data_IF_335842440687
#
_entry.id   IF_335842440687
#
_cell.length_a   1.000
_cell.length_b   1.000
_cell.length_c   1.000
_cell.angle_alpha   90.00
_cell.angle_beta   90.00
_cell.angle_gamma   90.00
#
_symmetry.space_group_name_H-M   'P 1'
#
loop_
_entity.id
_entity.type
_entity.pdbx_description
1 polymer ?
#
# COMPACT_ATOMS: atom_id res chain seq x y z
N UNK A 1 -35.00 1.15 -11.58
CA UNK A 1 -36.01 0.44 -11.49
C UNK A 1 -35.37 -0.89 -11.63
N UNK A 2 -35.28 -1.79 -12.88
CA UNK A 2 -34.68 -2.92 -12.98
C UNK A 2 -33.69 -3.47 -11.81
N UNK A 3 -32.89 -2.91 -11.63
CA UNK A 3 -32.10 -3.22 -10.30
C UNK A 3 -32.62 -2.66 -9.13
N UNK A 4 -34.15 -2.00 -8.85
CA UNK A 4 -34.38 -1.77 -7.43
C UNK A 4 -35.78 -2.93 -7.22
N UNK A 5 -35.81 -3.89 -8.53
CA UNK A 5 -37.20 -4.45 -8.78
C UNK A 5 -38.50 -4.14 -8.96
N UNK A 6 -38.37 -3.04 -9.08
CA UNK A 6 -39.21 -1.95 -9.54
C UNK A 6 -39.98 -2.63 -10.86
N UNK A 7 -39.07 -3.05 -12.06
CA UNK A 7 -39.32 -3.54 -13.30
C UNK A 7 -39.01 -5.12 -13.50
N UNK A 8 -39.17 -5.94 -14.75
CA UNK A 8 -38.53 -7.33 -14.38
C UNK A 8 -37.74 -7.34 -15.28
N UNK A 9 -36.52 -8.22 -15.10
CA UNK A 9 -35.02 -7.69 -15.47
C UNK A 9 -34.56 -8.54 -16.91
N UNK A 10 -35.94 -9.20 -17.11
CA UNK A 10 -35.57 -9.83 -18.91
C UNK A 10 -34.61 -10.37 -18.99
N UNK A 11 -33.85 -11.18 -18.24
CA UNK A 11 -32.61 -12.42 -18.64
C UNK A 11 -31.36 -11.54 -18.54
N UNK A 12 -31.35 -10.45 -17.75
CA UNK A 12 -30.20 -9.55 -17.15
C UNK A 12 -30.06 -9.78 -15.69
N UNK A 13 -28.68 -9.58 -15.69
CA UNK A 13 -27.93 -10.42 -14.03
C UNK A 13 -27.77 -8.87 -13.45
N UNK A 14 -28.16 -8.69 -12.22
CA UNK A 14 -27.52 -7.70 -11.43
C UNK A 14 -25.81 -6.80 -11.68
N UNK A 15 -25.55 -8.10 -11.21
CA UNK A 15 -24.31 -7.27 -12.06
C UNK A 15 -23.85 -6.38 -13.45
N UNK A 16 -24.74 -6.95 -14.68
CA UNK A 16 -24.72 -6.97 -15.67
C UNK A 16 -25.38 -5.31 -15.76
N UNK A 17 -26.88 -4.98 -14.59
CA UNK A 17 -27.04 -4.00 -15.07
C UNK A 17 -26.33 -3.05 -13.91
N UNK A 18 -25.01 -3.36 -12.79
CA UNK A 18 -24.52 -2.20 -12.18
C UNK A 18 -23.69 -1.86 -13.14
N UNK A 19 -22.43 -2.67 -13.86
CA UNK A 19 -21.79 -2.73 -14.92
C UNK A 19 -22.47 -1.89 -16.08
N UNK A 20 -23.44 -1.76 -16.80
CA UNK A 20 -23.97 -1.02 -17.91
C UNK A 20 -24.18 0.48 -17.19
N UNK A 21 -24.70 0.50 -16.20
CA UNK A 21 -24.95 1.61 -15.28
C UNK A 21 -23.23 2.33 -15.22
N UNK A 22 -22.64 1.50 -14.70
CA UNK A 22 -21.11 2.38 -14.67
C UNK A 22 -20.41 2.72 -16.03
N UNK A 23 -20.98 1.87 -17.14
CA UNK A 23 -20.72 2.30 -18.59
C UNK A 23 -21.46 3.24 -19.44
N UNK A 24 -22.32 3.08 -18.85
CA UNK A 24 -23.04 4.47 -19.66
C UNK A 24 -22.59 6.10 -19.36
N UNK A 25 -22.40 5.93 -18.46
CA UNK A 25 -21.28 7.05 -17.05
C UNK A 25 -20.34 7.34 -17.52
N UNK A 26 -19.60 6.65 -18.12
CA UNK A 26 -17.97 6.32 -18.27
C UNK A 26 -17.81 6.40 -19.79
N UNK A 27 -18.46 6.26 -20.63
CA UNK A 27 -18.41 6.56 -22.54
C UNK A 27 -18.83 8.43 -22.13
N UNK A 28 -19.61 8.88 -21.56
CA UNK A 28 -19.91 10.65 -22.13
C UNK A 28 -18.52 11.60 -21.39
N UNK A 29 -17.57 11.38 -21.50
CA UNK A 29 -16.42 12.41 -21.35
C UNK A 29 -16.10 12.91 -22.76
N UNK A 30 -16.73 12.65 -23.83
CA UNK A 30 -16.61 13.67 -25.27
C UNK A 30 -17.64 14.84 -25.03
N UNK A 31 -17.26 16.00 -24.17
CA UNK A 31 -18.00 17.31 -24.24
C UNK A 31 -19.74 17.35 -23.97
N UNK A 32 -20.48 16.96 -24.69
CA UNK A 32 -21.92 16.88 -24.68
C UNK A 32 -22.45 16.34 -23.76
N UNK A 33 -22.44 15.52 -22.99
CA UNK A 33 -23.06 14.70 -22.23
C UNK A 33 -22.17 14.78 -20.50
N UNK A 34 -21.96 15.38 -20.34
CA UNK A 34 -22.05 15.51 -18.24
C UNK A 34 -23.06 15.58 -17.55
N UNK A 35 -24.18 15.81 -18.39
CA UNK A 35 -25.34 15.94 -17.75
C UNK A 35 -25.69 14.64 -17.67
N UNK A 36 -25.85 13.30 -18.27
CA UNK A 36 -26.45 12.18 -17.69
C UNK A 36 -25.63 11.53 -16.64
N UNK A 37 -24.59 12.15 -15.94
CA UNK A 37 -24.18 11.95 -14.85
C UNK A 37 -25.24 12.40 -13.37
N UNK A 38 -25.54 13.55 -13.82
CA UNK A 38 -26.00 14.42 -13.07
C UNK A 38 -27.54 13.84 -12.92
N UNK A 39 -28.34 13.43 -13.97
CA UNK A 39 -29.32 12.65 -14.50
C UNK A 39 -29.35 11.44 -13.71
N UNK A 40 -28.31 10.62 -13.67
CA UNK A 40 -28.24 9.31 -12.87
C UNK A 40 -28.71 9.64 -11.22
N UNK A 41 -28.29 10.61 -10.71
CA UNK A 41 -27.87 11.19 -9.42
C UNK A 41 -29.40 11.69 -9.52
N UNK A 42 -29.73 12.43 -10.50
CA UNK A 42 -31.18 12.87 -10.14
C UNK A 42 -32.19 11.83 -9.59
N UNK A 43 -31.94 10.45 -10.60
CA UNK A 43 -32.63 9.73 -11.02
C UNK A 43 -32.95 8.75 -9.68
N UNK A 44 -31.80 8.55 -9.44
CA UNK A 44 -31.55 7.75 -7.69
C UNK A 44 -31.98 8.41 -6.29
N UNK A 45 -31.53 9.58 -6.72
CA UNK A 45 -32.21 10.36 -5.65
C UNK A 45 -34.02 11.21 -5.79
N UNK A 46 -34.33 10.32 -6.80
CA UNK A 46 -35.86 10.44 -6.79
C UNK A 46 -36.47 9.48 -6.25
N UNK A 47 -35.73 8.55 -6.68
CA UNK A 47 -36.28 6.98 -6.73
C UNK A 47 -36.18 6.38 -4.85
N UNK A 48 -35.38 6.93 -4.37
CA UNK A 48 -35.22 6.64 -2.33
C UNK A 48 -35.75 8.01 -2.02
N UNK A 49 -36.52 9.09 -2.86
CA UNK A 49 -37.21 9.31 -1.80
C UNK A 49 -38.40 9.79 -2.03
N UNK A 50 -39.32 9.22 -0.88
CA UNK A 50 -40.81 9.23 -0.64
C UNK A 50 -40.95 7.56 -1.22
N UNK A 51 -40.46 6.32 -1.43
CA UNK A 51 -40.41 5.81 -2.01
C UNK A 51 -41.50 4.54 -1.91
N UNK A 52 -42.67 4.62 -3.10
CA UNK A 52 -44.02 4.00 -2.18
C UNK A 52 -44.00 2.20 -3.06
N UNK A 53 -42.42 1.83 -3.40
CA UNK A 53 -43.38 0.86 -4.09
C UNK A 53 -43.49 -0.67 -3.79
N UNK A 54 -44.00 -1.54 -4.10
CA UNK A 54 -44.66 -2.60 -3.40
C UNK A 54 -43.51 -3.74 -3.03
N UNK A 55 -42.68 -3.43 -3.36
CA UNK A 55 -40.93 -4.22 -3.31
C UNK A 55 -40.31 -3.50 -2.03
N UNK A 56 -40.57 -4.42 -0.94
CA UNK A 56 -39.83 -4.22 0.46
C UNK A 56 -38.41 -3.43 0.34
N UNK A 57 -37.70 -4.23 -0.53
CA UNK A 57 -36.07 -3.91 -0.70
C UNK A 57 -35.89 -2.71 -1.36
N UNK A 58 -37.14 -2.42 -2.72
CA UNK A 58 -36.87 -1.10 -3.04
C UNK A 58 -35.77 0.14 -3.11
N UNK A 59 -36.31 0.38 -1.97
CA UNK A 59 -35.34 2.07 -1.64
C UNK A 59 -34.04 1.65 -1.31
N UNK A 60 -34.03 0.24 -0.26
CA UNK A 60 -32.32 -0.08 -0.11
C UNK A 60 -31.37 -0.33 -0.75
N UNK A 61 -31.88 -1.33 -2.17
CA UNK A 61 -31.06 -1.32 -3.58
C UNK A 61 -31.18 -0.03 -4.07
N UNK A 62 -31.80 1.64 -4.10
CA UNK A 62 -31.73 2.26 -4.87
C UNK A 62 -30.47 2.94 -3.90
N UNK A 63 -30.50 2.76 -2.33
CA UNK A 63 -29.34 3.44 -2.00
C UNK A 63 -28.17 2.70 -1.90
N UNK A 64 -28.01 1.14 -2.63
CA UNK A 64 -26.42 0.52 -2.92
C UNK A 64 -26.25 1.56 -4.20
N UNK A 65 -26.99 1.70 -4.90
CA UNK A 65 -26.82 2.38 -6.16
C UNK A 65 -26.41 3.46 -6.01
N UNK A 66 -26.68 4.01 -5.41
CA UNK A 66 -26.12 5.54 -4.73
C UNK A 66 -24.75 5.16 -4.51
N UNK A 67 -24.92 4.42 -3.56
CA UNK A 67 -23.53 4.05 -2.79
C UNK A 67 -22.01 4.11 -3.58
N UNK A 68 -22.54 2.72 -4.66
CA UNK A 68 -21.82 2.45 -5.91
C UNK A 68 -21.64 3.76 -6.91
N UNK A 69 -22.82 4.41 -7.45
CA UNK A 69 -22.24 5.56 -8.19
C UNK A 69 -21.88 6.51 -7.43
N UNK A 70 -21.72 6.94 -6.35
CA UNK A 70 -21.01 7.81 -5.72
C UNK A 70 -19.23 7.47 -5.79
N UNK A 71 -18.60 5.87 -5.68
CA UNK A 71 -17.17 5.98 -5.92
C UNK A 71 -17.08 5.99 -6.94
N UNK A 72 -17.58 5.77 -8.43
CA UNK A 72 -17.10 5.99 -9.71
C UNK A 72 -17.42 6.85 -10.11
N UNK A 73 -18.57 8.05 -10.02
CA UNK A 73 -18.66 9.12 -10.71
C UNK A 73 -18.82 10.42 -10.23
N UNK A 74 -18.12 11.29 -10.72
CA UNK A 74 -18.22 12.73 -9.75
C UNK A 74 -19.70 13.56 -10.56
N UNK A 75 -20.50 14.46 -10.02
CA UNK A 75 -21.01 14.88 -10.23
C UNK A 75 -21.28 16.02 -10.96
N UNK A 76 -21.72 17.26 -11.49
CA UNK A 76 -21.40 18.54 -12.21
C UNK A 76 -20.86 19.12 -10.51
N UNK A 77 -20.14 20.76 -10.63
CA UNK A 77 -19.68 21.33 -9.72
C UNK A 77 -21.26 22.24 -9.67
N UNK A 78 -22.20 22.06 -10.26
CA UNK A 78 -23.87 22.73 -10.11
C UNK A 78 -24.44 22.04 -9.15
N UNK A 79 -24.79 20.46 -9.48
CA UNK A 79 -25.10 19.13 -8.68
C UNK A 79 -24.73 18.92 -7.86
N UNK A 80 -23.21 18.86 -7.04
CA UNK A 80 -22.62 18.89 -5.69
C UNK A 80 -23.12 19.60 -4.96
N UNK A 81 -23.28 21.11 -4.52
CA UNK A 81 -24.35 21.50 -3.54
C UNK A 81 -25.50 20.72 -2.90
N UNK A 82 -26.31 20.28 -4.32
CA UNK A 82 -27.99 19.86 -3.96
C UNK A 82 -27.47 18.14 -3.22
N UNK A 83 -26.69 17.32 -4.06
CA UNK A 83 -26.64 16.42 -3.57
C UNK A 83 -25.86 16.06 -2.48
N UNK A 84 -24.54 17.07 -2.09
CA UNK A 84 -24.42 16.51 -0.89
C UNK A 84 -25.02 17.27 0.28
N UNK A 85 -25.94 18.21 -0.19
CA UNK A 85 -27.38 18.46 1.10
C UNK A 85 -28.26 17.32 0.95
N UNK A 86 -28.65 16.81 -0.01
CA UNK A 86 -29.33 15.40 0.26
C UNK A 86 -29.23 14.22 0.72
N UNK A 87 -28.21 13.73 0.66
CA UNK A 87 -27.03 12.88 1.71
C UNK A 87 -26.73 13.20 3.09
N UNK A 88 -26.47 14.58 3.45
CA UNK A 88 -26.58 15.27 4.88
C UNK A 88 -27.40 14.99 5.17
N UNK A 89 -28.51 15.47 4.64
CA UNK A 89 -30.08 15.69 5.52
C UNK A 89 -30.65 14.01 5.84
N UNK A 90 -30.28 13.24 4.72
CA UNK A 90 -30.41 11.85 5.43
C UNK A 90 -29.58 11.35 6.42
N UNK A 91 -28.50 11.94 6.44
CA UNK A 91 -27.17 11.35 7.69
C UNK A 91 -27.61 11.84 8.91
N UNK A 92 -28.12 12.97 8.90
CA UNK A 92 -28.57 13.73 10.61
C UNK A 92 -29.83 13.63 10.98
N UNK A 93 -31.00 13.39 10.26
CA UNK A 93 -32.26 13.30 10.99
C UNK A 93 -32.88 12.24 11.67
N UNK A 94 -32.69 12.11 13.14
CA UNK A 94 -32.94 10.54 13.95
C UNK A 94 -33.70 10.29 13.47
N UNK A 95 -33.83 8.68 13.50
CA UNK A 95 -34.85 7.96 13.39
C UNK A 95 -35.13 7.63 11.83
N UNK A 96 -33.91 8.05 10.80
CA UNK A 96 -34.49 8.37 9.77
C UNK A 96 -34.09 7.16 9.49
N UNK A 97 -34.46 6.10 8.22
CA UNK A 97 -33.94 4.83 7.59
C UNK A 97 -32.90 5.24 6.67
N UNK A 98 -31.91 4.36 6.36
CA UNK A 98 -30.03 4.01 5.77
C UNK A 98 -29.25 5.38 5.96
N UNK A 99 -29.58 6.42 7.36
CA UNK A 99 -28.59 6.99 7.07
C UNK A 99 -26.98 6.44 7.06
N UNK A 100 -26.95 5.04 7.86
CA UNK A 100 -25.77 4.37 7.82
C UNK A 100 -25.09 4.57 6.19
N UNK A 101 -25.62 4.24 4.95
CA UNK A 101 -25.70 4.01 3.94
C UNK A 101 -25.12 5.25 3.23
N UNK A 102 -26.50 6.32 3.67
CA UNK A 102 -26.35 8.11 3.15
C UNK A 102 -24.67 8.55 3.69
N UNK A 103 -24.49 8.02 4.95
CA UNK A 103 -22.98 8.78 5.49
C UNK A 103 -21.70 7.50 4.51
N UNK A 104 -22.29 6.71 4.07
CA UNK A 104 -21.18 5.99 3.17
C UNK A 104 -20.81 6.52 1.78
N UNK A 105 -22.17 6.89 1.20
CA UNK A 105 -22.07 7.92 -0.34
C UNK A 105 -21.62 8.71 0.03
N UNK A 106 -22.11 9.63 1.23
CA UNK A 106 -21.18 11.25 0.99
C UNK A 106 -19.77 10.65 1.32
N UNK A 107 -19.27 9.73 1.99
CA UNK A 107 -17.79 9.56 1.89
C UNK A 107 -16.95 9.25 0.92
N UNK A 108 -18.07 8.12 -0.12
CA UNK A 108 -17.77 7.99 -1.45
C UNK A 108 -17.48 8.94 -2.33
N UNK A 109 -18.39 10.25 -2.01
CA UNK A 109 -18.28 11.29 -3.33
C UNK A 109 -17.69 12.06 -2.70
N UNK A 110 -16.97 12.83 -1.55
CA UNK A 110 -15.83 13.44 -1.14
C UNK A 110 -14.36 12.62 -2.00
N UNK A 111 -14.36 11.37 -1.52
CA UNK A 111 -13.09 10.81 -2.25
C UNK A 111 -13.26 11.03 -3.53
N UNK A 112 -14.31 10.67 -4.10
CA UNK A 112 -14.03 10.43 -5.59
C UNK A 112 -14.08 12.01 -6.20
N UNK A 113 -14.22 13.07 -5.56
CA UNK A 113 -13.85 14.55 -5.67
C UNK A 113 -12.32 14.75 -5.58
N UNK A 114 -11.80 14.33 -4.56
CA UNK A 114 -10.61 14.19 -4.16
C UNK A 114 -9.34 13.76 -5.27
N UNK A 115 -10.09 12.08 -5.70
CA UNK A 115 -8.84 11.49 -5.96
C UNK A 115 -9.17 11.18 -7.43
N UNK A 116 -10.45 11.15 -7.97
CA UNK A 116 -10.69 10.59 -9.16
C UNK A 116 -12.34 9.78 -8.59
N UNK A 117 -12.95 9.43 -9.65
CA UNK A 117 -13.64 7.85 -9.84
C UNK A 117 -12.67 7.09 -9.39
N UNK A 118 -13.04 5.50 -9.31
CA UNK A 118 -13.03 4.42 -9.56
C UNK A 118 -13.27 4.32 -11.22
N UNK A 119 -11.62 3.57 -11.49
CA UNK A 119 -11.56 3.31 -13.24
C UNK A 119 -11.71 1.99 -13.34
N UNK A 120 -11.90 1.02 -12.58
CA UNK A 120 -12.24 -0.43 -12.80
C UNK A 120 -13.50 -0.65 -12.33
N UNK A 121 -14.18 -1.32 -13.34
CA UNK A 121 -15.56 -1.76 -12.74
C UNK A 121 -15.38 -2.75 -11.23
N UNK A 122 -16.09 -2.90 -10.28
CA UNK A 122 -16.24 -3.84 -9.01
C UNK A 122 -16.26 -5.51 -9.86
N UNK A 123 -15.57 -6.45 -9.70
CA UNK A 123 -15.44 -7.49 -10.22
C UNK A 123 -16.82 -8.23 -9.27
N UNK A 124 -17.20 -9.56 -9.88
CA UNK A 124 -18.50 -9.91 -9.52
C UNK A 124 -18.23 -10.43 -7.87
N UNK A 125 -16.98 -10.62 -6.86
CA UNK A 125 -17.17 -10.83 -5.72
C UNK A 125 -17.18 -9.56 -4.90
N UNK A 126 -16.88 -8.31 -5.39
CA UNK A 126 -16.85 -7.22 -5.15
C UNK A 126 -18.24 -7.13 -4.51
N UNK A 127 -18.76 -7.08 -5.97
CA UNK A 127 -19.91 -6.31 -6.63
C UNK A 127 -21.19 -7.05 -5.81
N UNK A 128 -21.46 -8.46 -5.49
CA UNK A 128 -21.73 -9.37 -4.36
C UNK A 128 -21.89 -8.78 -2.58
N UNK A 129 -20.74 -8.48 -2.35
CA UNK A 129 -20.41 -7.57 -1.27
C UNK A 129 -21.26 -6.32 -1.16
N UNK A 130 -21.23 -6.01 -2.22
CA UNK A 130 -21.48 -4.49 -1.93
C UNK A 130 -23.19 -4.44 -2.26
N UNK A 131 -23.58 -5.38 -2.67
CA UNK A 131 -25.06 -5.57 -3.17
C UNK A 131 -25.42 -6.04 -1.72
N UNK A 132 -24.47 -6.83 -0.61
CA UNK A 132 -24.94 -7.96 0.63
C UNK A 132 -24.82 -6.52 1.69
N UNK A 133 -24.53 -4.98 1.36
CA UNK A 133 -24.30 -4.09 2.06
C UNK A 133 -23.28 -3.85 2.96
N UNK A 134 -22.32 -4.79 2.57
CA UNK A 134 -20.74 -4.38 3.17
C UNK A 134 -20.11 -3.41 2.57
N UNK A 135 -19.68 -2.91 3.41
CA UNK A 135 -18.76 -1.31 2.90
C UNK A 135 -17.18 -1.77 3.06
N UNK A 136 -16.86 -2.74 3.18
CA UNK A 136 -15.19 -2.84 3.79
C UNK A 136 -14.88 -4.50 3.74
N UNK A 137 -13.52 -4.73 3.06
CA UNK A 137 -12.85 -5.96 2.39
C UNK A 137 -11.39 -6.01 3.78
N UNK A 138 -11.09 -7.36 4.06
CA UNK A 138 -9.95 -7.25 4.68
C UNK A 138 -8.58 -7.38 3.67
N UNK A 139 -7.55 -7.05 3.00
CA UNK A 139 -6.65 -6.88 2.75
C UNK A 139 -5.23 -7.29 3.30
N UNK A 140 -4.80 -7.83 3.08
CA UNK A 140 -3.39 -8.42 3.48
C UNK A 140 -2.49 -7.56 2.44
N UNK A 141 -1.41 -6.84 3.68
CA UNK A 141 -0.28 -5.91 2.71
C UNK A 141 1.26 -6.78 3.78
N UNK A 142 1.96 -7.01 2.82
CA UNK A 142 3.12 -7.55 2.87
C UNK A 142 3.86 -6.46 3.61
N UNK A 143 4.84 -6.87 4.18
CA UNK A 143 5.83 -5.78 5.22
C UNK A 143 7.55 -6.69 4.66
N UNK A 144 8.83 -5.99 4.81
CA UNK A 144 9.71 -6.60 4.94
C UNK A 144 9.43 -7.90 6.16
N UNK A 145 10.33 -8.86 5.68
CA UNK A 145 10.80 -10.14 6.61
C UNK A 145 9.42 -10.56 6.51
N UNK A 146 8.28 -10.97 5.80
CA UNK A 146 7.14 -11.57 5.70
C UNK A 146 6.19 -11.48 6.62
N UNK A 147 6.49 -9.81 7.22
CA UNK A 147 5.26 -9.60 8.01
C UNK A 147 3.81 -9.26 7.33
N UNK A 148 3.00 -9.98 7.99
CA UNK A 148 1.85 -9.66 7.62
C UNK A 148 0.94 -8.68 8.08
N UNK A 149 0.04 -8.07 7.54
CA UNK A 149 -0.60 -6.87 8.04
C UNK A 149 -1.77 -6.80 7.62
N UNK A 150 -3.09 -7.37 7.90
CA UNK A 150 -4.18 -7.17 7.07
C UNK A 150 -5.05 -5.80 7.72
N UNK A 151 -5.34 -4.70 6.66
CA UNK A 151 -6.12 -3.67 6.73
C UNK A 151 -7.35 -3.70 6.66
N UNK A 152 -8.29 -3.14 6.65
CA UNK A 152 -9.93 -2.84 6.53
C UNK A 152 -9.51 -2.02 5.66
N UNK A 153 -9.97 -2.16 4.18
CA UNK A 153 -10.03 -0.88 3.03
C UNK A 153 -11.80 -1.00 2.78
N UNK A 154 -11.80 0.27 2.69
CA UNK A 154 -13.14 0.72 2.12
C UNK A 154 -13.16 0.37 0.21
N UNK A 155 -14.25 0.88 0.01
CA UNK A 155 -14.72 0.93 -1.88
C UNK A 155 -13.64 2.00 -2.27
N UNK A 156 -13.80 3.32 -1.54
CA UNK A 156 -12.80 4.47 -2.06
C UNK A 156 -11.48 4.36 -1.19
N UNK A 157 -10.77 3.69 -0.87
CA UNK A 157 -9.61 3.11 -0.01
C UNK A 157 -8.57 3.67 -1.27
N UNK A 158 -7.79 4.60 -1.33
CA UNK A 158 -6.55 4.66 -2.20
C UNK A 158 -5.30 4.24 -1.45
N UNK A 159 -4.33 4.05 -1.90
CA UNK A 159 -2.91 3.68 -1.62
C UNK A 159 -2.21 4.69 -0.15
N UNK A 160 -2.79 6.24 -0.26
CA UNK A 160 -2.24 6.73 0.57
C UNK A 160 -3.17 6.72 2.09
N UNK A 161 -4.03 6.39 2.35
CA UNK A 161 -4.87 5.77 3.87
C UNK A 161 -4.10 4.41 3.63
N UNK A 162 -3.87 3.48 3.17
CA UNK A 162 -3.26 2.26 3.47
C UNK A 162 -1.58 2.55 4.03
N UNK A 163 -1.09 3.64 3.54
CA UNK A 163 0.34 4.46 3.74
C UNK A 163 0.02 5.21 5.12
N UNK A 164 -0.93 5.90 5.57
CA UNK A 164 -0.90 6.80 6.76
C UNK A 164 -1.71 5.82 7.90
N UNK A 165 -2.03 4.33 7.07
CA UNK A 165 -2.90 3.51 8.65
C UNK A 165 -1.35 2.95 9.39
N UNK A 166 -0.67 2.66 7.92
CA UNK A 166 0.41 1.47 8.29
C UNK A 166 1.65 2.60 9.59
N UNK A 167 1.37 3.68 8.82
CA UNK A 167 2.66 4.71 9.22
C UNK A 167 2.06 4.61 10.66
N UNK A 168 0.68 5.16 10.58
CA UNK A 168 0.20 5.55 12.21
C UNK A 168 0.61 3.95 13.30
N UNK A 169 0.26 3.03 12.90
CA UNK A 169 0.87 1.93 13.43
C UNK A 169 2.22 1.82 13.95
N UNK A 170 3.19 2.47 12.88
CA UNK A 170 4.48 2.59 13.19
C UNK A 170 4.94 3.71 13.90
N UNK A 171 3.81 4.41 14.56
CA UNK A 171 4.12 5.83 15.64
C UNK A 171 5.06 6.60 14.55
N UNK A 172 4.53 6.79 13.27
CA UNK A 172 4.46 7.67 12.53
C UNK A 172 3.48 9.02 12.39
N UNK A 173 3.43 9.55 12.70
CA UNK A 173 2.69 11.22 13.08
C UNK A 173 2.60 12.39 12.07
N UNK A 174 3.65 12.33 11.69
CA UNK A 174 4.33 13.56 10.79
C UNK A 174 3.80 13.33 8.85
N UNK A 175 3.45 14.20 8.50
CA UNK A 175 2.72 14.00 7.03
C UNK A 175 3.90 14.01 6.33
N UNK A 176 5.39 14.30 6.40
CA UNK A 176 6.33 14.13 5.51
C UNK A 176 7.08 13.10 5.42
N UNK A 177 6.80 12.10 6.66
CA UNK A 177 6.99 10.55 6.77
C UNK A 177 6.22 9.86 6.11
N UNK A 178 5.00 9.82 5.48
CA UNK A 178 4.26 9.55 4.98
C UNK A 178 4.88 9.42 3.21
N UNK A 179 6.03 10.49 2.72
CA UNK A 179 6.48 10.51 1.88
C UNK A 179 7.77 9.51 1.29
N UNK A 180 7.96 9.07 2.17
CA UNK A 180 8.99 8.13 1.89
C UNK A 180 8.49 6.16 2.42
N UNK A 181 7.47 6.55 2.17
CA UNK A 181 7.14 5.23 2.18
C UNK A 181 6.22 5.22 0.59
N UNK A 182 5.96 3.54 0.31
CA UNK A 182 5.03 3.27 -0.83
C UNK A 182 4.50 2.05 -0.99
N UNK A 183 3.23 1.68 -1.52
CA UNK A 183 2.68 0.53 -1.68
C UNK A 183 3.01 0.08 -3.05
N UNK A 184 3.03 -1.22 -2.76
CA UNK A 184 3.41 -1.96 -4.43
C UNK A 184 2.50 -3.05 -4.98
N UNK A 185 1.67 -2.72 -5.85
CA UNK A 185 1.60 -4.63 -6.47
C UNK A 185 2.66 -5.01 -6.60
N UNK A 186 2.75 -6.57 -6.49
CA UNK A 186 3.46 -7.57 -7.07
C UNK A 186 2.73 -8.49 -7.63
N UNK A 187 3.70 -9.23 -8.70
CA UNK A 187 2.82 -10.33 -9.44
C UNK A 187 3.98 -10.95 -9.86
N UNK A 188 3.69 -12.19 -10.28
CA UNK A 188 4.34 -13.66 -11.01
C UNK A 188 5.59 -13.93 -9.98
N UNK A 189 5.53 -14.31 -8.86
CA UNK A 189 6.35 -14.68 -7.74
C UNK A 189 7.52 -13.47 -7.45
N UNK A 190 7.21 -12.06 -7.86
CA UNK A 190 8.07 -10.68 -7.30
C UNK A 190 8.93 -10.33 -8.68
N UNK A 191 8.71 -11.31 -9.86
CA UNK A 191 9.24 -10.59 -11.09
C UNK A 191 8.95 -9.64 -11.33
N UNK A 192 7.47 -8.98 -11.33
CA UNK A 192 7.27 -7.81 -11.34
C UNK A 192 6.86 -6.83 -10.55
N UNK A 193 7.48 -5.97 -10.29
CA UNK A 193 6.77 -4.75 -9.17
C UNK A 193 6.70 -3.65 -9.24
N UNK A 194 5.29 -3.27 -9.21
CA UNK A 194 5.03 -1.85 -9.74
C UNK A 194 4.48 -0.58 -8.64
N UNK A 195 5.29 0.11 -8.42
CA UNK A 195 4.59 1.26 -7.10
C UNK A 195 3.34 2.11 -7.59
N UNK A 196 2.81 1.59 -6.16
CA UNK A 196 1.43 2.66 -6.95
C UNK A 196 1.84 3.84 -6.52
N UNK A 197 0.81 4.84 -7.06
CA UNK A 197 0.49 6.41 -6.98
C UNK A 197 -0.11 6.55 -5.64
N UNK A 198 -0.01 7.52 -4.78
CA UNK A 198 -0.80 7.19 -3.96
C UNK A 198 -1.88 7.80 -4.05
N UNK A 199 -2.71 8.34 -4.99
CA UNK A 199 -3.91 7.98 -5.35
C UNK A 199 -5.16 7.35 -5.98
N UNK A 200 -4.02 5.99 -6.53
CA UNK A 200 -4.62 5.08 -6.99
C UNK A 200 -5.71 4.10 -5.89
N UNK A 201 -6.68 3.68 -6.09
CA UNK A 201 -7.32 3.30 -5.21
C UNK A 201 -7.19 1.70 -5.54
N UNK A 202 -7.04 1.34 -3.83
CA UNK A 202 -6.59 -0.63 -3.81
C UNK A 202 -7.43 -1.84 -4.54
N UNK A 203 -8.39 -1.33 -4.78
CA UNK A 203 -9.44 -2.17 -5.19
C UNK A 203 -9.60 -2.23 -6.65
N UNK A 204 -9.08 -0.60 -7.30
CA UNK A 204 -8.91 -1.05 -8.88
C UNK A 204 -7.46 -1.68 -9.00
N UNK A 205 -6.42 -1.95 -8.39
CA UNK A 205 -5.32 -2.66 -8.49
C UNK A 205 -5.69 -3.89 -7.94
N UNK A 206 -6.32 -4.49 -6.80
CA UNK A 206 -6.47 -5.85 -6.73
C UNK A 206 -7.54 -6.60 -8.31
N UNK A 207 -8.36 -5.88 -8.68
CA UNK A 207 -9.16 -6.15 -9.57
C UNK A 207 -8.47 -6.61 -10.82
N UNK A 208 -7.22 -5.47 -11.38
CA UNK A 208 -6.15 -5.90 -12.35
C UNK A 208 -5.36 -6.75 -11.76
N UNK A 209 -5.01 -7.06 -11.35
CA UNK A 209 -4.04 -7.75 -10.52
C UNK A 209 -4.31 -9.62 -10.60
N UNK A 210 -5.23 -9.79 -9.79
CA UNK A 210 -6.13 -11.09 -9.99
C UNK A 210 -6.61 -11.70 -10.89
N UNK A 211 -6.96 -11.38 -12.15
CA UNK A 211 -6.98 -12.21 -13.44
C UNK A 211 -5.58 -12.50 -13.77
N UNK A 212 -4.23 -11.34 -13.72
CA UNK A 212 -2.94 -11.55 -14.22
C UNK A 212 -2.04 -12.27 -13.18
N UNK A 213 -2.26 -12.52 -11.82
CA UNK A 213 -1.90 -14.06 -11.44
C UNK A 213 -2.79 -13.60 -9.99
N UNK A 214 -3.27 -15.22 -9.62
CA UNK A 214 -4.05 -15.44 -8.45
C UNK A 214 -3.17 -15.16 -6.97
N UNK A 215 -2.05 -15.43 -7.10
CA UNK A 215 -0.78 -15.24 -6.30
C UNK A 215 -0.14 -13.39 -6.14
N UNK A 216 -1.33 -12.55 -6.43
CA UNK A 216 -0.47 -10.82 -6.65
C UNK A 216 -0.15 -10.80 -4.97
N UNK A 217 0.53 -10.00 -4.86
CA UNK A 217 0.14 -9.09 -2.94
C UNK A 217 1.02 -8.17 -3.28
N UNK A 218 0.33 -7.52 -1.87
CA UNK A 218 0.67 -5.65 -1.85
C UNK A 218 1.82 -5.35 -1.12
N UNK A 219 2.79 -4.79 -1.17
CA UNK A 219 3.80 -4.79 -0.51
C UNK A 219 3.85 -3.27 0.22
N UNK A 220 4.34 -3.12 1.26
CA UNK A 220 4.48 -1.98 1.80
C UNK A 220 6.22 -1.63 2.38
N UNK A 221 6.48 -0.56 2.10
CA UNK A 221 7.98 -0.45 2.33
C UNK A 221 8.68 1.20 1.93
N UNK A 222 9.52 1.54 3.62
CA UNK A 222 10.80 2.63 2.46
C UNK A 222 11.37 2.54 1.68
N UNK A 223 10.93 3.59 0.74
CA UNK A 223 11.78 4.03 -0.52
C UNK A 223 12.84 5.27 -0.38
N UNK A 224 12.36 6.50 0.57
CA UNK A 224 13.46 7.25 0.58
C UNK A 224 13.80 6.93 2.21
N UNK A 225 14.78 7.65 2.42
CA UNK A 225 15.46 7.50 3.58
C UNK A 225 16.34 9.04 4.21
N UNK A 226 15.30 9.58 4.39
CA UNK A 226 16.10 11.24 4.28
C UNK A 226 15.73 11.60 5.96
N UNK A 227 14.74 11.59 6.34
CA UNK A 227 14.15 11.66 7.64
C UNK A 227 14.93 10.39 8.33
N UNK A 228 15.53 10.72 9.72
CA UNK A 228 16.27 10.20 10.84
C UNK A 228 15.21 8.59 11.38
N UNK A 229 15.92 7.48 11.83
CA UNK A 229 14.95 6.09 12.12
C UNK A 229 14.65 7.03 13.45
N UNK A 230 13.22 6.86 13.94
CA UNK A 230 12.60 6.05 15.35
C UNK A 230 13.24 4.98 16.07
N UNK A 231 13.62 4.69 16.78
CA UNK A 231 14.16 3.82 17.17
C UNK A 231 13.21 2.63 18.19
N UNK A 232 11.88 3.55 18.24
CA UNK A 232 11.10 3.72 19.57
C UNK A 232 10.08 2.35 19.46
N UNK A 233 9.43 2.49 17.92
CA UNK A 233 8.16 1.49 18.06
C UNK A 233 9.53 -0.25 17.07
N UNK A 234 8.40 -1.03 17.74
CA UNK A 234 8.85 -2.11 17.39
C UNK A 234 8.63 -3.03 16.26
N UNK A 235 7.37 -2.35 15.25
CA UNK A 235 6.89 -2.78 14.14
C UNK A 235 7.73 -2.13 12.92
N UNK A 236 7.91 -0.83 13.22
CA UNK A 236 8.78 -0.03 12.89
C UNK A 236 10.32 -0.17 12.36
N UNK A 237 11.00 -0.54 13.67
CA UNK A 237 12.29 -1.10 13.81
C UNK A 237 12.57 -2.91 13.18
N UNK A 238 11.56 -3.45 13.43
CA UNK A 238 11.32 -4.70 12.80
C UNK A 238 11.20 -4.92 10.97
N UNK A 239 10.61 -4.35 10.68
CA UNK A 239 10.36 -3.49 9.05
C UNK A 239 11.05 -2.96 8.67
N UNK A 240 12.12 -1.77 9.07
CA UNK A 240 13.59 -1.37 8.41
C UNK A 240 14.26 -2.09 8.77
N UNK A 241 15.05 -3.29 9.72
CA UNK A 241 15.71 -4.54 9.47
C UNK A 241 15.52 -5.15 8.55
N UNK A 242 14.24 -5.67 8.66
CA UNK A 242 14.32 -6.74 7.94
C UNK A 242 14.63 -6.00 5.95
N UNK A 243 14.26 -4.98 6.14
CA UNK A 243 14.35 -4.07 4.80
C UNK A 243 15.54 -4.21 4.44
N UNK A 244 16.50 -3.69 5.59
CA UNK A 244 18.10 -3.14 5.40
C UNK A 244 19.05 -4.54 4.99
N UNK A 245 18.49 -5.47 6.16
CA UNK A 245 19.76 -6.20 6.50
C UNK A 245 19.99 -7.64 5.15
N UNK A 246 19.25 -7.91 3.83
CA UNK A 246 19.29 -7.98 3.13
C UNK A 246 20.60 -7.77 2.12
N UNK A 247 20.05 -6.38 2.04
CA UNK A 247 21.26 -5.44 1.06
C UNK A 247 22.90 -4.84 2.10
N UNK A 248 22.86 -5.56 3.35
CA UNK A 248 24.01 -5.65 4.40
C UNK A 248 24.81 -6.92 3.85
N UNK A 249 23.69 -7.96 3.73
CA UNK A 249 24.91 -9.16 3.70
C UNK A 249 24.94 -9.42 1.92
N UNK A 250 24.39 -8.58 1.06
CA UNK A 250 25.03 -8.50 -0.24
C UNK A 250 26.18 -7.76 -0.47
N UNK A 251 26.73 -6.94 0.92
CA UNK A 251 27.65 -5.80 0.47
C UNK A 251 27.38 -4.80 0.02
N UNK A 252 26.11 -3.99 -0.27
CA UNK A 252 25.72 -3.26 -1.13
C UNK A 252 25.59 -1.67 0.26
N UNK A 253 26.01 -2.15 1.13
CA UNK A 253 25.99 -0.84 2.13
C UNK A 253 27.16 -0.27 2.52
N UNK A 254 27.59 1.15 2.45
CA UNK A 254 28.32 1.59 2.84
C UNK A 254 29.43 1.50 3.40
N UNK A 255 29.08 0.70 4.88
CA UNK A 255 29.77 0.48 5.80
C UNK A 255 29.99 -0.84 6.05
N UNK A 256 30.28 -1.58 4.69
CA UNK A 256 30.62 -2.65 4.16
C UNK A 256 31.52 -2.26 4.11
N UNK A 257 32.94 -2.91 3.52
CA UNK A 257 34.56 -2.17 2.12
C UNK A 257 33.96 -2.79 1.31
N UNK A 258 34.20 -1.87 -0.05
CA UNK A 258 34.29 -2.82 -1.35
C UNK A 258 35.51 -3.64 -1.81
N UNK A 259 36.73 -3.94 -0.57
CA UNK A 259 37.48 -4.26 -1.10
C UNK A 259 38.22 -5.16 0.33
N UNK A 260 40.03 -4.91 0.69
CA UNK A 260 40.32 -4.95 2.15
C UNK A 260 39.55 -5.05 3.11
N UNK A 261 39.10 -5.78 3.91
CA UNK A 261 38.50 -5.02 5.44
C UNK A 261 39.91 -4.79 6.25
N UNK A 262 39.82 -3.78 7.24
CA UNK A 262 40.66 -3.28 7.93
C UNK A 262 39.99 -4.40 9.31
N UNK A 263 40.97 -4.17 10.13
CA UNK A 263 40.31 -4.77 11.76
C UNK A 263 39.13 -4.11 12.05
N UNK A 264 39.33 -2.96 12.24
CA UNK A 264 37.74 -2.49 12.74
C UNK A 264 36.84 -2.46 11.75
N UNK A 265 36.74 -2.46 10.55
CA UNK A 265 35.94 -3.19 9.59
C UNK A 265 35.42 -4.56 10.04
N UNK A 266 36.26 -5.75 10.25
CA UNK A 266 36.01 -7.03 10.88
C UNK A 266 35.39 -7.05 12.16
N UNK A 267 36.02 -5.93 13.35
CA UNK A 267 35.35 -6.34 14.32
C UNK A 267 33.87 -5.31 14.59
N UNK A 268 33.37 -4.89 13.55
CA UNK A 268 32.56 -3.90 13.33
C UNK A 268 31.25 -5.40 12.24
N UNK A 269 31.63 -5.99 11.71
CA UNK A 269 30.88 -6.83 10.96
C UNK A 269 30.54 -8.14 12.23
N UNK A 270 31.07 -8.57 13.11
CA UNK A 270 31.73 -9.22 13.72
C UNK A 270 30.57 -9.02 15.23
N UNK A 271 30.69 -7.56 15.38
CA UNK A 271 29.24 -6.90 16.49
C UNK A 271 27.68 -7.28 15.60
N UNK A 272 27.77 -6.82 14.34
CA UNK A 272 26.30 -7.01 13.26
C UNK A 272 26.31 -8.40 13.26
N UNK A 273 26.99 -9.20 13.10
CA UNK A 273 26.68 -10.65 13.43
C UNK A 273 26.19 -11.17 14.85
N UNK A 274 26.45 -10.57 15.70
CA UNK A 274 26.43 -11.12 17.29
C UNK A 274 24.72 -10.27 17.22
N UNK A 275 24.53 -8.79 16.83
CA UNK A 275 23.17 -8.18 17.07
C UNK A 275 22.08 -8.82 16.45
N UNK A 276 22.70 -9.72 14.90
CA UNK A 276 21.84 -10.73 14.35
C UNK A 276 21.61 -11.60 14.67
N UNK A 277 22.19 -12.52 15.78
CA UNK A 277 22.01 -13.61 16.19
C UNK A 277 21.32 -13.37 17.72
N UNK A 278 20.80 -11.75 18.10
CA UNK A 278 20.38 -11.93 19.33
C UNK A 278 18.71 -12.43 19.34
N UNK A 279 18.38 -11.94 18.76
CA UNK A 279 16.73 -12.53 18.48
C UNK A 279 16.57 -14.26 18.24
N UNK A 280 17.72 -14.89 17.68
CA UNK A 280 17.59 -15.95 18.05
C UNK A 280 17.39 -17.06 19.40
N UNK A 281 16.60 -18.02 19.53
CA UNK A 281 16.36 -18.60 20.32
C UNK A 281 17.69 -19.40 21.00
N UNK A 282 18.78 -19.46 20.69
CA UNK A 282 20.08 -20.47 20.55
C UNK A 282 21.22 -19.21 21.58
N UNK A 283 21.45 -19.58 22.59
CA UNK A 283 22.57 -18.61 23.82
C UNK A 283 24.23 -18.97 23.43
N UNK A 284 24.27 -19.63 22.27
CA UNK A 284 25.72 -19.26 21.59
C UNK A 284 25.56 -19.46 20.31
N UNK A 285 26.75 -18.85 19.56
CA UNK A 285 26.71 -18.73 17.90
C UNK A 285 27.86 -19.46 17.52
N UNK A 286 27.00 -20.32 16.67
CA UNK A 286 27.52 -21.36 15.84
C UNK A 286 28.21 -20.65 14.50
N UNK A 287 28.90 -21.40 13.79
CA UNK A 287 29.85 -21.76 12.59
C UNK A 287 28.66 -21.46 11.55
N UNK A 288 27.49 -22.04 12.14
CA UNK A 288 26.48 -22.01 10.45
C UNK A 288 25.64 -20.65 10.93
N UNK A 289 24.79 -20.08 12.03
CA UNK A 289 24.48 -18.64 12.20
C UNK A 289 25.62 -17.81 11.11
N UNK A 290 26.82 -17.64 11.85
CA UNK A 290 28.08 -16.82 11.47
C UNK A 290 27.87 -16.47 10.22
N UNK A 291 28.05 -17.92 9.41
CA UNK A 291 27.62 -17.93 7.97
C UNK A 291 26.59 -16.99 7.56
N UNK A 292 25.34 -17.44 7.68
CA UNK A 292 24.19 -16.66 7.57
C UNK A 292 23.98 -15.00 7.80
N UNK A 293 25.07 -14.83 8.68
CA UNK A 293 25.23 -13.11 9.44
C UNK A 293 26.19 -12.28 8.89
N UNK A 294 26.95 -12.84 7.81
CA UNK A 294 28.50 -12.10 7.58
C UNK A 294 27.93 -12.13 6.30
N UNK A 295 28.62 -10.75 5.41
CA UNK A 295 28.41 -10.97 3.95
C UNK A 295 29.60 -11.43 3.13
N UNK A 296 29.50 -12.53 1.97
CA UNK A 296 29.68 -13.26 1.86
C UNK A 296 31.02 -13.30 0.94
N UNK A 297 31.25 -12.22 1.09
CA UNK A 297 32.86 -11.58 0.63
C UNK A 297 33.90 -11.59 1.42
N UNK A 298 33.28 -11.83 2.68
CA UNK A 298 34.19 -11.39 4.06
C UNK A 298 34.65 -13.18 4.38
N UNK A 299 33.53 -14.26 4.14
CA UNK A 299 33.24 -15.04 4.77
C UNK A 299 34.03 -16.32 4.18
N UNK A 300 35.09 -16.70 4.48
CA UNK A 300 35.62 -18.30 4.28
C UNK A 300 35.29 -19.30 5.28
N UNK A 301 35.58 -20.46 4.83
CA UNK A 301 35.32 -22.17 5.78
C UNK A 301 36.59 -21.93 6.24
N UNK A 302 37.96 -21.48 5.91
CA UNK A 302 38.89 -21.61 6.90
C UNK A 302 38.33 -20.75 7.97
N UNK A 303 38.50 -19.64 7.73
CA UNK A 303 38.38 -17.77 8.50
C UNK A 303 36.79 -18.46 9.42
N UNK A 304 36.54 -19.29 9.43
CA UNK A 304 35.12 -19.41 9.89
C UNK A 304 35.12 -19.23 11.66
N UNK A 305 36.48 -20.08 12.41
CA UNK A 305 36.54 -19.57 13.32
C UNK A 305 36.70 -18.50 14.00
N UNK A 306 37.39 -18.02 13.32
CA UNK A 306 38.03 -16.30 13.76
C UNK A 306 36.60 -15.78 13.56
N UNK A 307 35.74 -15.61 12.92
CA UNK A 307 33.84 -15.11 13.03
C UNK A 307 33.47 -15.24 14.04
N UNK A 308 33.08 -16.61 14.50
CA UNK A 308 32.88 -17.06 15.81
C UNK A 308 33.34 -16.33 17.47
N UNK A 309 34.69 -16.63 17.34
CA UNK A 309 35.88 -16.05 17.97
C UNK A 309 35.15 -15.00 18.61
N UNK A 310 35.08 -13.65 17.60
CA UNK A 310 34.96 -12.42 17.46
C UNK A 310 33.70 -12.10 17.30
N UNK A 311 32.78 -12.77 17.10
CA UNK A 311 31.23 -12.63 17.34
C UNK A 311 31.01 -12.75 19.00
N UNK A 312 31.58 -14.14 19.72
CA UNK A 312 31.27 -14.25 21.08
C UNK A 312 31.85 -13.35 21.92
N UNK A 313 32.91 -12.87 21.40
CA UNK A 313 33.34 -11.58 22.42
C UNK A 313 32.38 -10.51 22.30
N UNK A 314 31.62 -10.30 21.26
CA UNK A 314 30.44 -9.29 21.20
C UNK A 314 29.25 -9.53 21.76
N UNK A 315 29.20 -10.76 22.09
CA UNK A 315 27.59 -11.38 22.90
C UNK A 315 28.04 -11.04 24.33
N UNK A 316 29.07 -10.80 25.09
CA UNK A 316 28.67 -10.18 26.14
C UNK A 316 27.89 -8.36 26.31
N UNK A 317 28.15 -7.77 25.78
CA UNK A 317 27.40 -6.91 25.33
C UNK A 317 26.19 -7.11 24.90
N UNK A 318 25.56 -7.71 24.09
CA UNK A 318 24.40 -8.28 23.07
C UNK A 318 23.75 -8.71 23.92
N UNK A 319 23.81 -9.77 25.03
CA UNK A 319 22.94 -10.93 26.04
C UNK A 319 21.78 -9.83 26.70
N UNK A 320 22.46 -8.76 27.24
CA UNK A 320 21.29 -8.48 28.22
C UNK A 320 20.35 -7.38 26.87
N UNK A 321 20.39 -7.33 25.81
CA UNK A 321 19.28 -6.75 24.75
C UNK A 321 18.17 -7.44 24.55
N UNK A 322 17.09 -6.99 24.32
CA UNK A 322 15.65 -7.42 24.12
C UNK A 322 16.14 -7.57 22.15
N UNK A 323 15.26 -8.47 21.14
CA UNK A 323 15.50 -8.41 20.41
C UNK A 323 15.34 -6.87 19.52
N UNK A 324 14.19 -6.07 20.09
CA UNK A 324 13.91 -5.11 19.37
C UNK A 324 15.34 -4.38 19.52
N UNK A 325 16.01 -3.94 20.78
CA UNK A 325 16.97 -3.37 21.01
C UNK A 325 17.86 -4.00 20.14
N UNK A 326 17.92 -4.68 19.83
CA UNK A 326 19.46 -5.59 19.28
C UNK A 326 19.02 -5.31 17.64
N UNK A 327 18.35 -5.32 17.29
CA UNK A 327 17.43 -4.62 15.67
C UNK A 327 17.82 -3.15 15.39
N UNK A 328 17.58 -2.34 16.86
CA UNK A 328 17.61 -1.42 17.27
C UNK A 328 18.86 -0.88 16.57
N UNK A 329 19.70 -1.59 17.45
CA UNK A 329 21.23 -1.29 17.45
C UNK A 329 22.23 -1.53 16.71
N UNK A 330 20.96 -2.47 15.48
CA UNK A 330 22.12 -3.16 14.19
C UNK A 330 21.65 -1.76 13.29
N UNK A 331 20.19 -1.16 13.76
CA UNK A 331 19.96 0.34 12.56
C UNK A 331 20.46 1.51 12.85
N UNK A 332 20.84 1.64 14.24
CA UNK A 332 21.34 2.41 14.95
C UNK A 332 22.85 3.14 14.22
N UNK A 333 23.59 1.78 14.72
CA UNK A 333 25.38 2.21 14.12
C UNK A 333 24.79 1.98 12.58
N UNK A 334 24.17 1.51 11.85
CA UNK A 334 23.78 2.15 10.65
C UNK A 334 23.24 3.05 10.37
N UNK A 335 22.87 3.88 11.28
CA UNK A 335 21.81 5.07 10.96
C UNK A 335 22.70 6.26 10.81
N UNK A 336 24.52 6.12 10.73
CA UNK A 336 24.63 7.26 9.78
C UNK A 336 25.32 6.91 8.37
N UNK A 337 24.46 5.41 7.92
CA UNK A 337 24.82 5.13 6.82
C UNK A 337 23.29 5.82 5.95
N UNK A 338 22.10 5.86 6.58
CA UNK A 338 21.34 6.18 5.94
C UNK A 338 21.47 7.72 4.95
N UNK A 339 22.32 8.83 5.84
CA UNK A 339 22.62 10.18 4.95
C UNK A 339 23.03 9.77 3.72
N UNK A 340 24.10 8.45 3.45
CA UNK A 340 24.87 8.51 2.47
C UNK A 340 24.22 7.12 1.28
N UNK A 341 23.33 6.64 1.92
CA UNK A 341 22.87 5.29 1.05
C UNK A 341 22.22 5.64 -0.42
N UNK A 342 22.84 5.70 -1.42
CA UNK A 342 22.76 4.62 -2.73
C UNK A 342 21.75 3.63 -2.13
N UNK A 343 20.49 3.78 -1.36
CA UNK A 343 19.31 2.51 -1.53
C UNK A 343 18.65 2.72 -2.67
N UNK A 344 18.61 1.43 -3.51
CA UNK A 344 18.04 1.17 -5.14
C UNK A 344 18.84 1.79 -6.41
N UNK A 345 20.18 1.30 -6.36
CA UNK A 345 20.71 0.37 -7.51
C UNK A 345 19.95 -1.19 -7.66
N UNK A 346 18.71 -1.44 -7.77
CA UNK A 346 18.06 -2.83 -8.70
C UNK A 346 17.52 -1.56 -9.84
N UNK A 347 18.26 -1.84 -10.71
CA UNK A 347 17.83 -1.26 -12.27
C UNK A 347 16.37 -1.43 -12.79
N UNK A 348 15.91 -0.44 -12.80
CA UNK A 348 14.46 0.14 -13.79
C UNK A 348 15.25 -0.43 -15.32
N UNK A 349 15.01 -1.69 -15.68
CA UNK A 349 14.76 -1.18 -16.87
C UNK A 349 13.93 -0.54 -17.78
N UNK A 350 14.12 0.47 -17.65
CA UNK A 350 13.70 1.30 -18.55
C UNK A 350 14.09 1.60 -20.27
N UNK A 351 13.51 0.84 -20.93
CA UNK A 351 13.21 0.78 -21.87
C UNK A 351 13.01 2.10 -22.92
N UNK A 352 14.12 2.87 -22.81
CA UNK A 352 13.59 4.64 -23.62
C UNK A 352 14.16 4.34 -25.00
N UNK A 353 12.89 4.20 -25.75
CA UNK A 353 12.92 3.54 -26.88
C UNK A 353 13.84 4.66 -28.12
N UNK A 354 14.70 5.34 -28.14
CA UNK A 354 15.88 5.91 -28.38
C UNK A 354 17.23 5.57 -28.27
N UNK A 355 17.98 4.92 -29.49
CA UNK A 355 19.34 4.86 -29.10
C UNK A 355 19.88 3.48 -27.74
N UNK A 356 20.12 2.16 -28.42
CA UNK A 356 20.80 0.92 -28.11
C UNK A 356 22.23 1.45 -27.60
N UNK A 357 22.29 2.24 -25.83
CA UNK A 357 23.37 1.65 -25.21
C UNK A 357 23.16 1.49 -23.82
N UNK A 358 23.45 0.64 -23.22
CA UNK A 358 23.54 -0.19 -21.91
C UNK A 358 24.53 0.42 -21.03
N UNK A 359 24.08 1.98 -19.92
CA UNK A 359 24.82 2.54 -19.58
C UNK A 359 24.53 2.18 -17.89
N UNK A 360 25.27 1.98 -17.41
CA UNK A 360 25.41 1.66 -15.96
C UNK A 360 25.18 2.92 -15.11
N UNK A 361 24.07 3.88 -15.12
CA UNK A 361 24.00 5.01 -14.26
C UNK A 361 24.10 4.91 -13.00
N UNK A 362 24.45 5.38 -12.25
CA UNK A 362 24.61 5.80 -10.66
C UNK A 362 24.41 6.91 -10.67
N UNK A 363 22.97 7.59 -11.03
CA UNK A 363 22.47 9.07 -10.46
C UNK A 363 22.05 8.68 -9.16
N UNK A 364 22.22 9.71 -8.31
CA UNK A 364 22.23 10.30 -6.95
C UNK A 364 20.58 10.19 -6.67
N UNK A 365 19.96 8.82 -6.65
CA UNK A 365 18.79 8.60 -6.64
C UNK A 365 17.44 9.50 -5.67
N UNK A 366 18.35 9.89 -4.96
CA UNK A 366 16.75 10.49 -3.86
C UNK A 366 16.60 11.99 -4.54
N UNK A 367 17.13 12.54 -5.86
CA UNK A 367 16.29 13.85 -6.25
C UNK A 367 15.51 13.07 -7.49
N UNK A 368 15.74 11.98 -7.85
CA UNK A 368 15.37 11.47 -9.19
C UNK A 368 14.16 10.71 -8.64
N UNK A 369 14.26 10.49 -7.85
CA UNK A 369 12.80 9.51 -6.90
C UNK A 369 11.81 10.11 -6.66
N UNK A 370 12.42 11.76 -5.83
CA UNK A 370 11.59 12.91 -5.70
C UNK A 370 11.28 13.22 -6.81
N UNK A 371 11.78 13.23 -7.97
CA UNK A 371 10.73 13.84 -9.21
C UNK A 371 10.25 12.71 -9.53
N UNK A 372 10.38 11.81 -9.76
CA UNK A 372 9.55 10.78 -10.42
C UNK A 372 8.21 10.31 -9.52
N UNK A 373 8.26 10.63 -8.21
CA UNK A 373 6.95 10.64 -7.26
C UNK A 373 6.32 11.95 -7.01
N UNK A 374 6.90 13.01 -7.64
CA UNK A 374 6.65 14.66 -8.03
C UNK A 374 6.09 14.94 -9.17
N UNK A 375 5.91 14.19 -10.63
CA UNK A 375 5.96 14.09 -11.71
C UNK A 375 4.83 13.44 -12.10
N UNK A 376 4.52 12.32 -11.17
CA UNK A 376 3.11 11.91 -10.76
C UNK A 376 2.01 12.30 -10.08
N UNK A 377 2.77 13.21 -9.81
CA UNK A 377 1.45 14.44 -8.64
C UNK A 377 0.43 15.53 -9.90
N UNK A 378 0.86 16.04 -10.97
CA UNK A 378 -0.38 16.48 -11.67
C UNK A 378 -1.45 15.54 -12.72
#
# INVERSE_FOLDING_TARGET
MKFMGDFPLKGQTEPDLVTTILKVHRLTHSGDHGLIKDEAYCQLMKQVTTNTSSKPDSCQRGWRLLYILAAFHRCSDVMKPFLLKFLQDACDSPGMQYQGIAKACEQNLRRTFQYGGRTQYPNNMELKAMLAGRSSKRQLFLLPGGIERHLKIKTCSVALDVIEELCYEMGLHRVEALDEYAVFSVTHKGQNVRPLNKREYILDIATEAEPVDANYSLWFRRVIWSLALKLDNELYVTMHYNQVLPDYLKALLSVVPQGQASDPHLQQIARLAALQHRPRKFAKIHVREVQECIPPQFYSKQGSQLWVNMATQHMQQVQPLNPHQARAQFLGKNTALCECAVFFTRIFHIKITTYKLSLNICLNLNVLIKNICKKTTF
#
